data_IF_041777153628
#
_entry.id   IF_041777153628
#
_cell.length_a   1.000
_cell.length_b   1.000
_cell.length_c   1.000
_cell.angle_alpha   90.00
_cell.angle_beta   90.00
_cell.angle_gamma   90.00
#
_symmetry.space_group_name_H-M   'P 1'
#
loop_
_entity.id
_entity.type
_entity.pdbx_description
1 polymer ?
#
# COMPACT_ATOMS: atom_id res chain seq x y z
N UNK A 1 -24.33 -5.81 -6.58
CA UNK A 1 -24.68 -7.40 -7.30
C UNK A 1 -23.03 -7.70 -6.80
N UNK A 2 -23.08 -9.03 -6.40
CA UNK A 2 -21.64 -9.31 -6.04
C UNK A 2 -21.26 -10.86 -6.66
N UNK A 3 -20.18 -10.57 -7.37
CA UNK A 3 -19.68 -11.61 -8.56
C UNK A 3 -18.56 -12.22 -7.61
N UNK A 4 -19.26 -13.62 -7.47
CA UNK A 4 -17.61 -14.27 -7.24
C UNK A 4 -17.27 -15.58 -8.29
N UNK A 5 -15.86 -15.21 -8.69
CA UNK A 5 -15.03 -16.26 -9.36
C UNK A 5 -14.34 -17.05 -9.01
N UNK A 6 -14.58 -18.56 -9.24
CA UNK A 6 -13.34 -19.75 -8.96
C UNK A 6 -12.46 -20.25 -9.99
N UNK A 7 -11.92 -19.02 -10.36
CA UNK A 7 -10.88 -19.30 -11.35
C UNK A 7 -9.23 -18.88 -11.53
N UNK A 8 -9.12 -18.95 -12.69
CA UNK A 8 -7.38 -18.22 -12.23
C UNK A 8 -7.65 -16.46 -12.96
N UNK A 9 -6.68 -15.83 -11.81
CA UNK A 9 -7.04 -14.46 -12.18
C UNK A 9 -6.85 -13.65 -13.63
N UNK A 10 -5.90 -14.67 -14.86
CA UNK A 10 -5.80 -14.06 -15.60
C UNK A 10 -7.05 -14.37 -16.54
N UNK A 11 -7.36 -15.28 -16.63
CA UNK A 11 -8.93 -15.96 -17.05
C UNK A 11 -10.27 -14.99 -16.37
N UNK A 12 -10.09 -14.33 -15.28
CA UNK A 12 -10.84 -13.48 -15.24
C UNK A 12 -10.73 -12.47 -15.22
N UNK A 13 -9.87 -11.71 -15.66
CA UNK A 13 -9.39 -10.17 -16.14
C UNK A 13 -9.98 -10.46 -17.61
N UNK A 14 -9.66 -11.44 -18.59
CA UNK A 14 -10.32 -11.53 -20.03
C UNK A 14 -11.95 -10.79 -20.06
N UNK A 15 -12.18 -11.76 -18.73
CA UNK A 15 -14.09 -11.18 -18.40
C UNK A 15 -14.80 -9.91 -17.98
N UNK A 16 -13.38 -9.12 -17.72
CA UNK A 16 -13.98 -8.00 -17.42
C UNK A 16 -13.30 -6.24 -18.21
N UNK A 17 -14.84 -5.80 -18.73
CA UNK A 17 -14.67 -5.22 -19.60
C UNK A 17 -13.06 -3.62 -19.27
N UNK A 18 -12.51 -2.91 -20.40
CA UNK A 18 -11.48 -2.25 -20.06
C UNK A 18 -12.17 -0.90 -19.22
N UNK A 19 -11.29 -0.11 -18.93
CA UNK A 19 -11.25 0.73 -17.94
C UNK A 19 -13.02 0.72 -16.81
N UNK A 20 -13.26 -0.67 -16.70
CA UNK A 20 -14.31 -0.69 -15.72
C UNK A 20 -14.10 -1.20 -14.17
N UNK A 21 -12.90 -1.35 -13.48
CA UNK A 21 -12.90 -1.46 -12.48
C UNK A 21 -12.08 0.07 -11.47
N UNK A 22 -12.24 0.50 -10.19
CA UNK A 22 -12.25 1.61 -9.40
C UNK A 22 -11.14 1.30 -8.46
N UNK A 23 -10.77 0.32 -8.23
CA UNK A 23 -10.01 -0.24 -7.45
C UNK A 23 -9.66 -1.86 -7.53
N UNK A 24 -8.14 -1.87 -7.12
CA UNK A 24 -7.50 -3.34 -7.58
C UNK A 24 -7.35 -3.67 -5.59
N UNK A 25 -8.00 -3.95 -4.54
CA UNK A 25 -7.06 -5.09 -3.70
C UNK A 25 -6.99 -6.24 -3.29
N UNK A 26 -5.46 -6.84 -3.33
CA UNK A 26 -5.13 -8.22 -3.63
C UNK A 26 -4.05 -8.62 -2.73
N UNK A 27 -3.60 -9.53 -2.31
CA UNK A 27 -2.62 -10.65 -1.68
C UNK A 27 -2.23 -11.61 -2.85
N UNK A 28 -1.47 -11.04 -3.33
CA UNK A 28 -1.22 -11.76 -4.75
C UNK A 28 0.14 -13.06 -3.98
N UNK A 29 0.46 -14.02 -4.25
CA UNK A 29 1.24 -14.59 -4.10
C UNK A 29 3.03 -14.84 -4.16
N UNK A 30 3.63 -14.78 -3.18
CA UNK A 30 4.88 -13.73 -3.05
C UNK A 30 6.52 -15.16 -3.33
N UNK A 31 6.15 -16.18 -3.27
CA UNK A 31 7.00 -17.32 -4.07
C UNK A 31 7.96 -17.58 -2.89
N UNK A 32 7.06 -17.32 -1.56
CA UNK A 32 8.03 -17.26 -0.56
C UNK A 32 8.17 -18.69 0.05
N UNK A 33 7.28 -19.75 -0.20
CA UNK A 33 6.55 -20.77 0.95
C UNK A 33 7.30 -21.57 -0.37
N UNK A 34 7.11 -23.63 0.24
CA UNK A 34 7.24 -24.34 -0.60
C UNK A 34 5.89 -25.06 -1.34
N UNK A 35 4.89 -24.17 -1.21
CA UNK A 35 2.98 -24.73 -1.41
C UNK A 35 3.36 -23.85 -2.88
N UNK A 36 2.49 -25.49 -3.47
CA UNK A 36 2.58 -25.79 -5.04
C UNK A 36 2.18 -24.30 -5.87
N UNK A 37 1.05 -23.79 -5.47
CA UNK A 37 0.59 -22.25 -5.97
C UNK A 37 1.23 -20.83 -5.46
N UNK A 38 2.15 -21.00 -4.25
CA UNK A 38 3.03 -19.83 -4.00
C UNK A 38 3.90 -19.52 -4.99
N UNK A 39 3.07 -18.99 -6.01
CA UNK A 39 4.50 -18.57 -7.22
C UNK A 39 3.82 -17.28 -7.81
N UNK A 40 5.27 -16.58 -7.72
CA UNK A 40 5.16 -15.24 -8.13
C UNK A 40 4.85 -15.20 -9.82
N UNK A 41 3.17 -13.93 -9.77
CA UNK A 41 2.76 -14.24 -10.71
C UNK A 41 3.67 -13.45 -12.08
N UNK A 42 3.45 -13.53 -13.15
CA UNK A 42 4.11 -12.83 -14.38
C UNK A 42 3.67 -11.25 -14.46
N UNK A 43 4.65 -11.09 -13.72
CA UNK A 43 4.45 -9.24 -13.67
C UNK A 43 3.84 -8.28 -15.30
N UNK A 44 4.41 -8.75 -16.25
CA UNK A 44 4.40 -8.37 -17.15
C UNK A 44 3.05 -8.73 -17.72
N UNK A 45 2.37 -9.97 -17.52
CA UNK A 45 0.84 -9.74 -18.29
C UNK A 45 -0.09 -9.35 -17.15
N UNK A 46 0.17 -9.29 -15.86
CA UNK A 46 -0.19 -8.76 -14.13
C UNK A 46 -0.55 -7.01 -15.09
N UNK A 47 0.32 -6.65 -15.54
CA UNK A 47 0.56 -4.61 -15.33
C UNK A 47 -0.24 -4.76 -16.75
N UNK A 48 0.19 -5.20 -17.81
CA UNK A 48 -1.21 -5.49 -18.98
C UNK A 48 -2.45 -5.25 -19.08
N UNK A 49 -3.01 -6.13 -18.04
CA UNK A 49 -4.32 -6.37 -18.20
C UNK A 49 -5.35 -5.60 -16.47
N UNK A 50 -3.70 -5.22 -15.81
CA UNK A 50 -4.53 -4.48 -14.91
C UNK A 50 -4.97 -2.78 -15.51
N UNK A 51 -3.56 -2.59 -16.49
CA UNK A 51 -3.95 -1.62 -17.38
C UNK A 51 -4.70 -0.99 -18.28
N UNK A 52 -5.36 -2.18 -18.55
CA UNK A 52 -6.92 -2.22 -19.60
C UNK A 52 -8.14 -2.01 -18.64
N UNK A 53 -8.07 -3.12 -17.86
CA UNK A 53 -9.03 -2.95 -17.13
C UNK A 53 -9.37 -1.72 -15.76
N UNK A 54 -8.24 -1.35 -15.46
CA UNK A 54 -8.63 -0.05 -14.40
C UNK A 54 -8.47 1.11 -15.19
N UNK A 55 -9.48 2.05 -14.49
CA UNK A 55 -9.97 3.39 -14.36
C UNK A 55 -8.21 4.22 -14.65
N UNK A 56 -8.47 5.11 -14.92
CA UNK A 56 -7.25 6.29 -15.25
C UNK A 56 -6.83 6.49 -13.72
N UNK A 57 -7.55 7.11 -12.62
CA UNK A 57 -7.31 7.24 -11.45
C UNK A 57 -7.18 6.39 -10.20
N UNK A 58 -8.02 4.97 -10.87
CA UNK A 58 -8.00 3.79 -9.98
C UNK A 58 -6.41 3.59 -9.16
N UNK A 59 -6.31 3.15 -7.98
CA UNK A 59 -5.51 2.74 -7.11
C UNK A 59 -5.47 1.06 -7.14
N UNK A 60 -4.48 0.81 -7.29
CA UNK A 60 -3.86 -0.75 -7.27
C UNK A 60 -3.09 -0.79 -6.30
N UNK A 61 -4.15 -1.89 -5.30
CA UNK A 61 -3.40 -1.98 -4.07
C UNK A 61 -2.93 -3.31 -3.57
N UNK A 62 -1.86 -3.72 -3.41
CA UNK A 62 -1.05 -5.21 -3.37
C UNK A 62 -0.58 -5.00 -2.16
N UNK A 63 -0.83 -6.10 -1.63
CA UNK A 63 -0.20 -6.79 -0.23
C UNK A 63 1.37 -7.37 -0.86
N UNK A 64 2.21 -7.25 0.06
CA UNK A 64 4.12 -7.11 -0.47
C UNK A 64 4.47 -7.75 0.97
N UNK A 65 5.29 -8.38 0.73
CA UNK A 65 6.71 -8.76 1.88
C UNK A 65 8.16 -9.13 0.92
N UNK A 66 9.19 -8.47 2.10
CA UNK A 66 10.63 -8.63 1.45
C UNK A 66 10.58 -10.36 1.19
N UNK A 67 11.39 -10.67 0.06
CA UNK A 67 11.93 -9.81 -1.25
C UNK A 67 10.77 -9.05 -2.38
N UNK A 68 9.89 -9.87 -1.88
CA UNK A 68 8.78 -9.56 -3.29
C UNK A 68 8.14 -8.49 -3.41
N UNK A 69 8.09 -7.29 -2.20
CA UNK A 69 8.06 -6.22 -2.13
C UNK A 69 8.93 -5.13 -3.05
N UNK A 70 10.33 -5.13 -3.24
CA UNK A 70 11.34 -5.04 -4.07
C UNK A 70 10.92 -4.98 -5.42
N UNK A 71 10.77 -6.49 -5.59
CA UNK A 71 10.19 -6.79 -7.15
C UNK A 71 9.49 -6.48 -7.48
N UNK A 72 7.95 -6.36 -7.14
CA UNK A 72 6.57 -5.54 -7.50
C UNK A 72 6.87 -4.05 -7.55
N UNK A 73 7.31 -2.95 -6.58
CA UNK A 73 7.87 -1.98 -7.03
C UNK A 73 9.07 -1.74 -8.26
N UNK A 74 9.69 -3.14 -8.49
CA UNK A 74 10.82 -2.20 -9.82
C UNK A 74 10.14 -2.54 -10.55
N UNK A 75 8.86 -3.50 -10.77
CA UNK A 75 8.17 -4.33 -12.05
C UNK A 75 6.86 -3.00 -12.70
N UNK A 76 7.07 -1.75 -11.91
CA UNK A 76 6.15 -0.78 -12.65
C UNK A 76 6.61 0.47 -11.68
N UNK A 77 7.58 1.03 -11.57
CA UNK A 77 8.21 1.82 -10.41
C UNK A 77 7.22 3.20 -11.12
N UNK A 78 7.45 3.46 -12.01
CA UNK A 78 6.24 4.68 -12.97
C UNK A 78 5.21 5.15 -12.11
N UNK A 79 4.34 4.15 -11.77
CA UNK A 79 3.26 4.08 -11.06
C UNK A 79 2.83 3.80 -9.79
N UNK A 80 4.16 3.26 -9.14
CA UNK A 80 4.27 3.45 -7.83
C UNK A 80 4.16 4.52 -7.09
N UNK A 81 3.63 4.80 -5.76
CA UNK A 81 2.93 5.96 -5.69
C UNK A 81 3.69 6.29 -3.82
N UNK A 82 3.06 5.69 -3.12
CA UNK A 82 3.43 5.23 -1.80
C UNK A 82 3.15 3.70 -1.13
N UNK A 83 4.07 3.49 -0.03
CA UNK A 83 3.50 2.35 0.76
C UNK A 83 2.99 2.61 1.96
N UNK A 84 1.67 1.85 2.81
CA UNK A 84 2.00 2.00 3.91
C UNK A 84 2.46 0.14 4.73
N UNK A 85 2.74 0.65 6.06
CA UNK A 85 2.98 -0.14 6.88
C UNK A 85 2.01 -1.47 7.79
N UNK A 86 1.81 -2.07 7.64
CA UNK A 86 0.67 -2.74 8.60
C UNK A 86 1.39 -4.00 9.35
N UNK A 87 1.98 -2.91 10.59
CA UNK A 87 2.01 -3.46 11.94
C UNK A 87 1.27 -4.55 12.26
N UNK A 88 1.40 -5.84 12.09
CA UNK A 88 0.35 -6.92 13.03
C UNK A 88 0.28 -7.61 14.53
N UNK A 89 1.52 -6.79 14.90
CA UNK A 89 1.87 -6.87 16.48
C UNK A 89 2.25 -8.26 16.96
N UNK A 90 2.07 -9.40 15.83
CA UNK A 90 2.43 -10.48 16.37
C UNK A 90 3.86 -10.81 15.25
N UNK A 91 4.76 -11.99 15.60
CA UNK A 91 5.54 -12.15 14.68
C UNK A 91 5.01 -14.02 14.17
N UNK A 92 5.35 -14.02 12.82
CA UNK A 92 4.80 -14.95 11.72
C UNK A 92 6.09 -16.36 12.03
N UNK A 93 7.45 -15.93 12.75
CA UNK A 93 8.56 -17.10 12.32
C UNK A 93 9.64 -16.98 14.16
N UNK A 94 8.77 -17.75 14.54
CA UNK A 94 9.59 -17.63 16.24
C UNK A 94 11.05 -18.06 15.86
N UNK A 95 11.05 -19.37 15.54
CA UNK A 95 12.16 -20.25 14.90
C UNK A 95 13.29 -19.47 14.01
N UNK A 96 13.06 -18.14 13.75
CA UNK A 96 14.25 -17.37 13.21
C UNK A 96 14.83 -16.19 14.53
N UNK A 97 13.79 -15.87 15.51
CA UNK A 97 14.37 -15.10 16.43
C UNK A 97 15.85 -15.08 17.18
N UNK A 98 16.83 -15.86 16.97
CA UNK A 98 18.22 -16.69 17.06
C UNK A 98 18.65 -15.71 16.32
N UNK A 99 18.65 -15.85 14.99
CA UNK A 99 19.23 -15.15 13.93
C UNK A 99 18.60 -13.60 13.00
N UNK A 100 17.73 -13.17 13.27
CA UNK A 100 17.37 -12.45 12.73
C UNK A 100 16.06 -11.26 13.90
N UNK A 101 15.69 -10.37 13.64
CA UNK A 101 14.73 -9.39 14.14
C UNK A 101 13.58 -10.25 13.46
N UNK A 102 12.43 -9.89 14.48
CA UNK A 102 11.62 -10.61 14.50
C UNK A 102 10.62 -9.78 13.45
N UNK A 103 9.88 -10.47 12.48
CA UNK A 103 9.65 -9.41 11.57
C UNK A 103 7.63 -9.58 11.72
N UNK A 104 7.30 -8.32 12.22
CA UNK A 104 5.79 -8.02 12.65
C UNK A 104 4.83 -6.86 12.10
N UNK A 105 5.37 -6.97 10.62
CA UNK A 105 4.91 -6.38 9.27
C UNK A 105 4.12 -6.82 8.46
N UNK A 106 3.90 -6.17 7.38
CA UNK A 106 3.70 -6.09 5.80
C UNK A 106 3.82 -4.99 5.19
N UNK A 107 4.29 -5.08 3.83
CA UNK A 107 4.16 -3.44 3.37
C UNK A 107 2.45 -3.65 2.28
N UNK A 108 1.90 -2.52 2.31
CA UNK A 108 0.84 -2.32 1.35
C UNK A 108 1.09 -1.74 0.10
N UNK A 109 0.99 -1.78 -0.63
CA UNK A 109 1.94 -0.93 -2.01
C UNK A 109 0.69 -0.07 -3.02
N UNK A 110 0.70 0.95 -2.66
CA UNK A 110 -0.24 1.76 -3.61
C UNK A 110 0.49 2.03 -5.24
N UNK A 111 -0.17 1.35 -6.14
CA UNK A 111 -0.51 1.74 -7.50
C UNK A 111 -1.16 2.60 -7.77
N UNK A 112 -1.20 4.03 -9.07
CA UNK A 112 -1.82 4.59 -9.90
C UNK A 112 -1.15 5.30 -11.22
N UNK A 113 -2.13 4.60 -12.27
CA UNK A 113 -1.25 5.19 -13.06
C UNK A 113 -1.41 6.23 -13.34
N UNK A 114 -2.33 7.46 -12.98
CA UNK A 114 -2.21 8.73 -13.22
C UNK A 114 -1.48 9.44 -11.51
N UNK A 115 -0.83 10.37 -11.07
CA UNK A 115 -0.09 11.12 -10.00
C UNK A 115 -1.82 11.12 -9.19
N UNK A 116 -1.63 10.90 -7.98
CA UNK A 116 -2.65 11.90 -7.09
C UNK A 116 -3.79 10.69 -7.50
N UNK A 117 -3.65 9.40 -7.60
CA UNK A 117 -4.92 8.80 -7.52
C UNK A 117 -6.22 8.93 -6.58
N UNK A 118 -7.22 8.38 -6.44
CA UNK A 118 -8.20 8.35 -5.43
C UNK A 118 -7.71 8.36 -4.12
N UNK A 119 -7.87 9.64 -3.35
CA UNK A 119 -7.08 9.88 -1.59
C UNK A 119 -8.29 10.38 -0.88
N UNK A 120 -9.12 9.68 -0.28
CA UNK A 120 -10.10 10.04 0.80
C UNK A 120 -9.35 9.88 2.06
N UNK A 121 -8.85 10.53 2.86
CA UNK A 121 -8.37 10.58 4.14
C UNK A 121 -9.38 10.36 5.25
N UNK A 122 -9.36 9.23 6.00
CA UNK A 122 -10.24 9.08 7.56
C UNK A 122 -9.65 10.11 8.20
N UNK A 123 -9.76 10.59 8.81
CA UNK A 123 -9.24 11.80 9.94
C UNK A 123 -9.22 11.44 11.12
N UNK A 124 -7.97 11.46 12.02
CA UNK A 124 -8.01 11.31 13.29
C UNK A 124 -8.35 12.32 14.30
N UNK A 125 -8.46 11.71 15.36
CA UNK A 125 -8.89 13.23 16.64
C UNK A 125 -7.31 13.26 17.06
N UNK A 126 -7.14 14.30 17.41
CA UNK A 126 -5.97 14.56 18.01
C UNK A 126 -6.19 16.06 18.37
N UNK A 127 -4.95 16.59 19.38
CA UNK A 127 -5.30 17.88 20.51
C UNK A 127 -5.13 18.74 19.25
N UNK A 128 -5.48 20.30 19.08
CA UNK A 128 -5.96 21.14 18.76
C UNK A 128 -4.73 21.97 18.86
N UNK A 129 -3.48 22.48 17.91
CA UNK A 129 -2.56 23.29 17.95
C UNK A 129 -2.66 24.76 17.05
N UNK A 130 -1.69 25.66 17.71
CA UNK A 130 -1.49 26.68 16.65
C UNK A 130 0.44 26.89 16.92
N UNK A 131 0.54 26.86 15.16
CA UNK A 131 2.09 26.76 15.42
C UNK A 131 2.66 27.80 14.37
N UNK A 132 3.43 28.46 14.57
CA UNK A 132 4.25 30.08 14.21
C UNK A 132 5.62 29.25 13.60
N UNK A 133 6.03 29.10 12.85
CA UNK A 133 7.41 28.92 12.50
C UNK A 133 8.16 30.29 11.43
N UNK A 134 8.73 30.91 12.07
CA UNK A 134 9.71 31.76 11.69
C UNK A 134 11.22 30.91 11.28
N UNK A 135 11.01 31.07 9.34
CA UNK A 135 12.07 30.00 9.41
C UNK A 135 13.12 31.27 8.18
N UNK A 136 13.99 31.99 8.51
CA UNK A 136 14.78 33.19 7.95
C UNK A 136 15.08 32.67 6.87
N UNK A 137 15.74 31.11 6.53
CA UNK A 137 15.97 30.16 5.19
C UNK A 137 15.27 30.15 4.83
N UNK A 138 13.81 29.55 4.66
CA UNK A 138 12.94 28.98 4.17
C UNK A 138 13.22 27.48 3.95
N UNK A 139 12.15 26.78 5.00
CA UNK A 139 12.50 25.55 4.74
C UNK A 139 12.55 24.92 3.49
N UNK A 140 13.56 24.70 2.49
CA UNK A 140 12.95 23.78 0.90
C UNK A 140 13.60 25.15 0.17
N UNK A 141 14.74 26.10 0.47
CA UNK A 141 15.00 26.67 -0.55
C UNK A 141 16.12 26.16 -1.36
N UNK A 142 17.01 24.97 -1.10
CA UNK A 142 17.36 24.08 -1.78
C UNK A 142 16.92 23.93 -3.31
N UNK A 143 17.72 23.66 -4.35
CA UNK A 143 17.27 23.05 -5.30
C UNK A 143 17.06 21.49 -5.27
N UNK A 144 15.96 20.93 -4.42
CA UNK A 144 15.94 19.85 -3.76
C UNK A 144 15.36 19.25 -5.17
N UNK A 145 15.64 18.10 -5.89
CA UNK A 145 15.88 17.23 -7.24
C UNK A 145 14.61 16.51 -6.84
N UNK A 146 13.70 16.41 -5.33
CA UNK A 146 12.60 15.71 -5.26
C UNK A 146 11.60 16.30 -5.44
N UNK A 147 11.22 17.65 -5.55
CA UNK A 147 9.93 18.36 -6.03
C UNK A 147 8.61 18.76 -4.42
N UNK A 148 9.05 18.66 -3.60
CA UNK A 148 8.73 18.81 -2.05
C UNK A 148 8.86 19.78 -1.60
N UNK A 149 9.10 21.01 -2.59
CA UNK A 149 9.51 22.57 -2.12
C UNK A 149 8.02 23.21 -1.78
N UNK A 150 8.12 23.58 -0.33
CA UNK A 150 7.44 24.42 -0.03
C UNK A 150 7.96 25.89 -0.20
N UNK A 151 7.33 26.73 -1.22
CA UNK A 151 7.58 27.70 -1.57
C UNK A 151 8.04 28.85 -1.19
N UNK A 152 8.90 29.58 -0.88
CA UNK A 152 9.72 30.68 -0.31
C UNK A 152 9.20 31.53 0.77
N UNK A 153 8.47 30.94 1.65
CA UNK A 153 7.53 31.90 2.89
C UNK A 153 8.78 31.70 4.36
N UNK A 154 8.71 32.62 4.39
CA UNK A 154 9.77 32.81 5.76
C UNK A 154 8.76 33.04 6.68
N UNK A 155 7.57 32.85 6.80
CA UNK A 155 6.77 32.18 8.25
C UNK A 155 5.82 31.87 7.49
N UNK A 156 5.59 30.47 8.49
CA UNK A 156 4.73 29.85 8.12
C UNK A 156 3.18 29.93 9.45
N UNK A 157 2.34 30.24 9.26
CA UNK A 157 1.60 29.77 10.49
C UNK A 157 0.42 28.66 9.87
N UNK A 158 0.04 27.93 11.15
CA UNK A 158 -1.07 26.51 10.75
C UNK A 158 -1.65 26.46 12.36
N UNK A 159 -3.15 26.36 11.85
CA UNK A 159 -3.58 26.38 13.08
C UNK A 159 -4.70 24.78 12.83
N UNK A 160 -4.57 23.79 13.67
CA UNK A 160 -5.04 23.01 13.77
C UNK A 160 -6.19 22.60 14.85
N UNK A 161 -7.53 22.51 14.16
CA UNK A 161 -8.25 21.90 14.69
C UNK A 161 -8.54 20.89 16.02
N UNK A 162 -7.80 19.82 16.12
CA UNK A 162 -7.89 18.60 16.65
C UNK A 162 -7.93 17.53 15.41
N UNK A 163 -7.62 17.66 14.72
CA UNK A 163 -7.84 16.52 13.73
C UNK A 163 -6.17 16.50 12.89
N UNK A 164 -6.22 15.45 12.43
CA UNK A 164 -4.51 14.85 11.81
C UNK A 164 -4.85 13.70 10.94
N UNK A 165 -4.35 14.00 9.44
CA UNK A 165 -4.26 13.03 8.76
C UNK A 165 -3.73 11.77 8.93
N UNK A 166 -4.29 10.77 8.84
CA UNK A 166 -3.88 9.61 8.48
C UNK A 166 -1.95 9.07 8.70
N UNK A 167 -1.26 8.40 9.26
CA UNK A 167 0.21 7.58 9.45
C UNK A 167 -0.13 6.52 8.03
N UNK A 168 1.52 6.66 8.24
CA UNK A 168 1.83 5.52 6.55
C UNK A 168 1.62 4.22 7.79
N UNK A 169 1.56 3.91 9.01
CA UNK A 169 1.76 2.55 9.76
C UNK A 169 0.23 2.33 10.57
N UNK A 170 0.02 1.38 9.98
CA UNK A 170 -1.58 0.87 9.96
C UNK A 170 -1.50 -0.19 11.39
N UNK A 171 -1.88 0.33 12.77
CA UNK A 171 -2.17 -0.50 13.63
C UNK A 171 -3.47 -0.90 13.75
N UNK A 172 -3.49 -2.96 13.11
CA UNK A 172 -4.41 -3.57 13.15
C UNK A 172 -4.10 -5.13 13.87
N UNK A 173 -4.57 -4.91 15.04
CA UNK A 173 -4.27 -6.02 15.57
C UNK A 173 -5.02 -7.58 14.79
N UNK A 174 -4.66 -9.07 15.01
CA UNK A 174 -5.30 -9.79 14.27
C UNK A 174 -6.17 -10.42 15.70
N UNK A 175 -7.29 -10.03 15.42
CA UNK A 175 -8.63 -10.33 16.53
C UNK A 175 -8.72 -11.76 15.90
N UNK A 176 -7.97 -12.83 15.65
CA UNK A 176 -8.57 -14.36 15.83
C UNK A 176 -9.57 -14.50 16.89
N UNK A 177 -10.50 -14.62 17.02
CA UNK A 177 -11.45 -15.31 18.15
C UNK A 177 -11.06 -16.69 16.90
N UNK A 178 -10.40 -17.80 18.28
CA UNK A 178 -9.89 -19.25 17.78
C UNK A 178 -10.72 -20.14 17.18
N UNK A 179 -12.39 -19.67 16.96
CA UNK A 179 -13.29 -20.31 16.34
C UNK A 179 -13.81 -20.43 15.10
N UNK A 180 -13.21 -19.29 14.03
CA UNK A 180 -13.72 -19.55 12.63
C UNK A 180 -13.20 -18.87 11.62
N UNK A 181 -11.29 -19.36 11.74
CA UNK A 181 -10.78 -19.81 10.21
C UNK A 181 -10.02 -20.02 9.53
N UNK A 182 -10.39 -21.02 9.11
CA UNK A 182 -9.38 -21.80 8.07
C UNK A 182 -9.13 -20.73 6.90
N UNK A 183 -7.85 -20.60 7.49
CA UNK A 183 -7.15 -19.27 6.39
C UNK A 183 -6.87 -20.42 4.81
N UNK A 184 -7.23 -19.84 3.78
CA UNK A 184 -7.78 -20.44 2.24
C UNK A 184 -6.78 -20.96 1.98
N UNK A 185 -5.64 -21.12 2.29
CA UNK A 185 -4.16 -22.00 1.80
C UNK A 185 -4.43 -23.41 2.85
N UNK A 186 -5.46 -23.60 3.86
CA UNK A 186 -5.60 -24.66 4.86
C UNK A 186 -6.71 -25.91 4.17
N UNK A 187 -6.39 -26.28 2.95
CA UNK A 187 -7.60 -26.97 2.39
C UNK A 187 -7.16 -27.82 2.12
#
# INVERSE_FOLDING_TARGET
>A
MINLYNDDCFNVFKKLPDQSVHLVLTDPPYGTTAIHWDKVLDFDKMWIELERITKPKSNIILFASQPFTSLLISSKLDWFRYELIWNKNKCGSPGLAKKRPQKIHENILIFSKEPGGIYNPIMEEGEPYKRQTNNPDGYGSGKNTHGYGFGNKKTFKSENKGTRYPKSILHASRNFSAQQTVHPTQK
#
